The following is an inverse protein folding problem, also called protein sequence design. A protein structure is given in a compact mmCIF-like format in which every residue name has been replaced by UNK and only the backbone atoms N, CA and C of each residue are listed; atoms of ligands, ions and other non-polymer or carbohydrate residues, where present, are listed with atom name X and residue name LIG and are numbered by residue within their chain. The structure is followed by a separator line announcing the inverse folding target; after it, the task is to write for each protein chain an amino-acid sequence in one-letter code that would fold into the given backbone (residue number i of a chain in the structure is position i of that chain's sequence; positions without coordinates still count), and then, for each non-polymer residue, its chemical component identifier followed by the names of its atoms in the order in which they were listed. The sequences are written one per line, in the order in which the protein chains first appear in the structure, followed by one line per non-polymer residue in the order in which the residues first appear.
data_IF_873832900142
#
_entry.id   IF_873832900142
#
_cell.length_a   1.000
_cell.length_b   1.000
_cell.length_c   1.000
_cell.angle_alpha   90.00
_cell.angle_beta   90.00
_cell.angle_gamma   90.00
#
_symmetry.space_group_name_H-M   'P 1'
#
loop_
_entity.id
_entity.type
_entity.pdbx_description
1 polymer ?
#
# COMPACT_ATOMS: atom_id res chain seq x y z
N UNK A 1 38.99 -79.61 3.90
CA UNK A 1 40.05 -80.50 4.29
C UNK A 1 39.80 -80.32 5.74
N UNK A 2 39.62 -81.30 6.34
CA UNK A 2 39.23 -81.80 7.91
C UNK A 2 40.45 -82.68 8.38
N UNK A 3 41.38 -81.38 9.22
CA UNK A 3 42.40 -82.47 9.85
C UNK A 3 42.36 -82.82 11.51
N UNK A 4 41.68 -83.32 12.33
CA UNK A 4 41.42 -83.73 13.33
C UNK A 4 40.79 -85.17 14.02
N UNK A 5 40.39 -85.92 12.96
CA UNK A 5 39.67 -87.09 13.63
C UNK A 5 40.64 -87.74 13.26
N UNK A 6 41.00 -88.85 13.94
CA UNK A 6 42.53 -90.38 13.40
C UNK A 6 42.95 -90.37 14.60
N UNK A 7 43.38 -90.08 15.51
CA UNK A 7 44.52 -89.83 16.88
C UNK A 7 44.01 -90.48 17.93
N UNK A 8 42.62 -90.96 18.66
CA UNK A 8 42.02 -91.55 19.64
C UNK A 8 41.58 -92.00 19.77
N UNK A 9 41.18 -93.07 18.31
CA UNK A 9 40.30 -93.75 18.08
C UNK A 9 40.67 -95.51 18.13
N UNK A 10 42.14 -95.60 18.24
CA UNK A 10 42.93 -97.41 17.87
C UNK A 10 43.22 -97.21 19.77
N UNK A 11 44.03 -96.54 20.88
CA UNK A 11 44.78 -97.08 21.99
C UNK A 11 43.82 -97.52 22.84
N UNK A 12 42.54 -97.90 22.42
CA UNK A 12 41.50 -98.79 23.92
C UNK A 12 40.80 -99.94 23.66
N UNK A 13 41.76 -100.63 22.43
CA UNK A 13 41.03 -101.49 21.93
C UNK A 13 41.87 -103.33 22.62
N UNK A 14 42.92 -102.61 23.22
CA UNK A 14 43.69 -104.10 23.77
C UNK A 14 44.01 -103.57 25.63
N UNK A 15 42.64 -103.79 26.50
CA UNK A 15 42.93 -104.55 27.58
C UNK A 15 41.82 -104.61 28.24
N UNK A 16 41.27 -106.00 27.34
CA UNK A 16 40.79 -106.97 27.69
C UNK A 16 41.03 -107.77 27.86
N UNK A 17 41.62 -108.01 28.75
CA UNK A 17 42.50 -109.76 29.38
C UNK A 17 42.39 -109.77 31.07
N UNK A 18 41.73 -109.53 31.87
CA UNK A 18 41.45 -109.20 33.12
C UNK A 18 40.28 -109.61 33.46
N UNK A 19 39.62 -111.02 33.20
CA UNK A 19 38.33 -111.42 34.03
C UNK A 19 38.71 -111.99 34.98
N UNK A 20 37.12 -111.90 35.58
CA UNK A 20 36.98 -112.79 36.96
C UNK A 20 37.44 -112.19 38.65
N UNK A 21 37.06 -110.96 39.15
CA UNK A 21 36.42 -110.83 40.62
C UNK A 21 36.34 -109.36 41.06
N UNK A 22 34.93 -109.10 40.38
CA UNK A 22 33.87 -107.98 40.62
C UNK A 22 32.33 -108.09 39.88
N UNK A 23 32.32 -109.15 40.08
CA UNK A 23 30.75 -109.61 39.59
C UNK A 23 29.15 -109.49 40.89
N UNK A 24 29.84 -108.58 41.60
CA UNK A 24 29.22 -108.38 43.16
C UNK A 24 29.37 -106.83 43.34
N UNK A 25 29.31 -105.58 42.80
CA UNK A 25 29.06 -104.44 42.76
C UNK A 25 28.41 -103.28 41.74
N UNK A 26 27.83 -104.23 40.27
CA UNK A 26 27.88 -103.22 39.41
C UNK A 26 26.11 -102.31 39.77
N UNK A 27 25.62 -103.12 40.33
CA UNK A 27 24.15 -102.45 40.80
C UNK A 27 24.05 -101.69 41.76
N UNK A 28 24.68 -101.64 42.53
CA UNK A 28 24.63 -100.17 43.48
C UNK A 28 25.80 -99.25 43.07
N UNK A 29 26.28 -99.06 41.88
CA UNK A 29 27.31 -97.92 41.05
C UNK A 29 26.00 -97.36 40.00
N UNK A 30 25.40 -98.11 39.64
CA UNK A 30 24.32 -97.43 38.24
C UNK A 30 23.19 -96.80 39.08
N UNK A 31 22.84 -97.82 40.18
CA UNK A 31 21.63 -97.02 41.29
C UNK A 31 22.05 -95.19 41.32
N UNK A 32 23.44 -95.49 41.90
CA UNK A 32 23.96 -94.05 42.40
C UNK A 32 23.88 -93.14 41.40
N UNK A 33 24.66 -93.66 40.06
CA UNK A 33 24.39 -92.61 38.97
C UNK A 33 23.22 -92.31 38.61
N UNK A 34 22.24 -93.35 38.03
CA UNK A 34 20.55 -92.75 38.04
C UNK A 34 20.18 -92.17 39.06
N UNK A 35 20.29 -92.68 40.19
CA UNK A 35 20.05 -90.47 41.71
C UNK A 35 21.08 -89.56 41.35
N UNK A 36 21.77 -89.36 41.01
CA UNK A 36 22.79 -88.66 40.32
C UNK A 36 22.36 -87.94 39.56
N UNK A 37 21.96 -88.46 38.32
CA UNK A 37 20.96 -87.64 36.74
C UNK A 37 20.01 -87.48 37.05
N UNK A 38 19.22 -88.41 38.14
CA UNK A 38 17.84 -87.81 38.39
C UNK A 38 18.15 -86.57 39.15
N UNK A 39 19.06 -86.35 40.21
CA UNK A 39 19.08 -84.89 40.79
C UNK A 39 19.24 -83.99 40.09
N UNK A 40 20.16 -84.16 38.68
CA UNK A 40 20.53 -83.24 38.13
C UNK A 40 19.98 -82.78 36.83
N UNK A 41 19.13 -84.22 36.23
CA UNK A 41 17.69 -83.55 35.83
C UNK A 41 16.80 -82.45 36.60
N UNK A 42 16.31 -82.78 37.80
CA UNK A 42 15.15 -82.04 38.95
C UNK A 42 16.05 -81.01 38.73
N UNK A 43 17.38 -80.62 39.12
CA UNK A 43 17.86 -79.43 38.97
C UNK A 43 17.86 -78.70 37.57
N UNK A 44 18.14 -79.07 36.49
CA UNK A 44 18.01 -79.05 35.40
C UNK A 44 16.32 -78.10 35.11
N UNK A 45 15.64 -79.24 35.16
CA UNK A 45 14.19 -78.83 35.34
C UNK A 45 13.38 -77.61 36.14
N UNK A 46 13.82 -77.47 37.92
CA UNK A 46 14.09 -76.06 38.54
C UNK A 46 14.39 -74.82 38.02
N UNK A 47 15.53 -75.18 37.55
CA UNK A 47 16.21 -73.67 36.85
C UNK A 47 15.71 -73.37 35.49
N UNK A 48 15.78 -73.88 34.11
CA UNK A 48 14.32 -73.95 33.49
C UNK A 48 13.03 -73.76 33.88
N UNK A 49 12.36 -74.05 35.04
CA UNK A 49 11.06 -73.36 35.55
C UNK A 49 11.62 -72.00 35.73
N UNK A 50 12.14 -71.66 36.63
CA UNK A 50 12.13 -70.34 36.72
C UNK A 50 13.02 -69.34 35.70
N UNK A 51 13.90 -69.84 34.67
CA UNK A 51 13.90 -69.11 33.36
C UNK A 51 12.47 -68.74 32.62
N UNK A 52 11.94 -69.79 32.60
CA UNK A 52 10.55 -69.72 31.82
C UNK A 52 9.78 -68.44 32.89
N UNK A 53 9.85 -68.35 33.90
CA UNK A 53 8.71 -68.03 34.36
C UNK A 53 9.32 -66.08 34.67
N UNK A 54 10.89 -66.02 34.30
CA UNK A 54 11.84 -64.75 34.73
C UNK A 54 11.25 -64.32 32.97
N UNK A 55 11.27 -65.10 31.72
CA UNK A 55 10.92 -64.88 30.37
C UNK A 55 9.55 -64.38 30.41
N UNK A 56 8.43 -65.04 31.08
CA UNK A 56 7.23 -64.39 30.74
C UNK A 56 6.73 -63.09 31.70
N UNK A 57 7.33 -63.23 32.80
CA UNK A 57 7.44 -61.82 33.37
C UNK A 57 8.25 -60.41 32.66
N UNK A 58 9.46 -60.79 32.03
CA UNK A 58 10.19 -59.72 31.12
C UNK A 58 9.11 -59.78 30.21
N UNK A 59 8.10 -60.69 29.11
CA UNK A 59 7.55 -60.39 28.26
C UNK A 59 6.80 -59.41 28.45
N UNK A 60 5.65 -59.75 29.41
CA UNK A 60 4.61 -59.33 30.02
C UNK A 60 5.32 -58.01 30.57
N UNK A 61 6.38 -57.03 30.63
CA UNK A 61 7.27 -55.81 31.25
C UNK A 61 7.07 -54.91 29.93
N UNK A 62 7.83 -55.97 28.93
CA UNK A 62 7.98 -55.43 27.78
C UNK A 62 7.10 -54.75 26.94
N UNK A 63 5.38 -56.02 27.11
CA UNK A 63 4.37 -55.82 26.46
C UNK A 63 3.78 -54.24 26.92
N UNK A 64 4.03 -54.54 28.03
CA UNK A 64 2.96 -53.13 29.17
C UNK A 64 4.04 -51.82 28.68
N UNK A 65 5.00 -52.05 28.59
CA UNK A 65 6.08 -50.87 27.98
C UNK A 65 5.69 -50.82 26.88
N UNK A 66 5.37 -51.36 25.54
CA UNK A 66 4.92 -51.77 24.09
C UNK A 66 4.11 -50.50 24.14
N UNK A 67 2.84 -51.17 24.92
CA UNK A 67 1.09 -50.86 24.82
C UNK A 67 1.56 -48.95 25.56
N UNK A 68 2.06 -49.13 26.38
CA UNK A 68 2.47 -47.64 26.68
C UNK A 68 2.92 -46.30 25.93
N UNK A 69 3.83 -47.46 24.91
CA UNK A 69 4.44 -46.57 24.35
C UNK A 69 3.88 -46.37 22.83
N UNK A 70 3.20 -47.02 22.66
CA UNK A 70 2.08 -46.80 21.45
C UNK A 70 0.63 -45.66 22.01
N UNK A 71 0.55 -45.99 23.33
CA UNK A 71 -0.48 -45.20 23.79
C UNK A 71 0.17 -44.02 23.21
N UNK A 72 1.40 -43.17 23.67
CA UNK A 72 2.07 -41.71 23.60
C UNK A 72 2.24 -41.39 22.44
N UNK A 73 2.54 -42.74 21.50
CA UNK A 73 2.38 -42.26 20.23
C UNK A 73 1.06 -41.34 19.39
N UNK A 74 0.19 -42.18 20.07
CA UNK A 74 -1.15 -42.02 19.47
C UNK A 74 -1.71 -40.48 19.56
N UNK A 75 -1.33 -40.88 21.17
CA UNK A 75 -1.66 -38.95 21.78
C UNK A 75 -1.06 -37.97 20.96
N UNK A 76 0.37 -38.31 21.01
CA UNK A 76 1.43 -37.21 20.51
C UNK A 76 0.70 -37.06 18.77
N UNK A 77 0.52 -37.84 18.06
CA UNK A 77 0.42 -38.01 16.67
C UNK A 77 -1.49 -37.21 16.69
N UNK A 78 -2.09 -37.18 17.72
CA UNK A 78 -3.64 -36.91 17.52
C UNK A 78 -3.45 -35.28 18.15
N UNK A 79 -2.14 -34.59 19.04
CA UNK A 79 -2.16 -33.38 18.97
C UNK A 79 -1.34 -32.73 17.92
N UNK A 80 -0.39 -33.75 17.16
CA UNK A 80 0.70 -32.31 16.45
C UNK A 80 -0.77 -32.75 14.99
N UNK A 81 -1.49 -33.58 14.69
CA UNK A 81 -2.80 -32.97 13.72
C UNK A 81 -3.99 -32.00 14.44
N UNK A 82 -4.02 -31.97 15.37
CA UNK A 82 -4.65 -31.03 15.80
C UNK A 82 -4.00 -29.16 15.95
N UNK A 83 -2.87 -29.16 16.10
CA UNK A 83 -2.00 -28.36 16.39
C UNK A 83 -1.27 -27.42 14.67
N UNK A 84 -1.25 -28.35 13.94
CA UNK A 84 -1.17 -28.83 12.37
C UNK A 84 -2.54 -27.94 11.84
N UNK A 85 -3.97 -28.19 12.26
CA UNK A 85 -5.04 -28.10 11.39
C UNK A 85 -5.02 -26.38 12.19
N UNK A 86 -5.21 -26.03 13.62
CA UNK A 86 -5.39 -24.78 13.83
C UNK A 86 -4.25 -23.96 13.52
N UNK A 87 -2.75 -24.36 12.91
CA UNK A 87 -1.71 -23.40 12.46
C UNK A 87 -2.65 -22.99 10.95
N UNK A 88 -2.57 -24.06 10.68
CA UNK A 88 -3.76 -23.64 9.16
C UNK A 88 -4.95 -22.94 8.92
N UNK A 89 -5.58 -23.12 10.50
CA UNK A 89 -6.60 -22.20 10.26
C UNK A 89 -6.09 -20.75 10.50
N UNK A 90 -5.10 -20.78 11.58
CA UNK A 90 -4.60 -19.30 11.61
C UNK A 90 -3.94 -18.42 10.46
N UNK A 91 -3.09 -19.15 9.79
CA UNK A 91 -1.96 -19.20 8.68
C UNK A 91 -3.43 -18.04 7.37
N UNK A 92 -4.51 -19.46 7.35
CA UNK A 92 -5.89 -18.76 6.54
C UNK A 92 -6.36 -17.42 7.07
N UNK A 93 -6.63 -17.18 8.05
CA UNK A 93 -7.11 -16.24 9.16
C UNK A 93 -6.36 -15.15 8.94
N UNK A 94 -5.08 -14.95 8.95
CA UNK A 94 -4.08 -14.03 8.66
C UNK A 94 -4.00 -13.98 7.46
N UNK A 95 -4.24 -14.21 6.86
CA UNK A 95 -4.13 -14.06 5.16
C UNK A 95 -5.60 -13.40 4.28
N UNK A 96 -6.63 -13.33 4.99
CA UNK A 96 -8.04 -13.22 4.75
C UNK A 96 -7.86 -11.22 5.56
N UNK A 97 -7.08 -11.33 6.80
CA UNK A 97 -7.17 -10.09 7.47
C UNK A 97 -5.82 -9.16 6.21
N UNK A 98 -5.01 -9.75 5.81
CA UNK A 98 -4.23 -9.32 5.29
C UNK A 98 -4.64 -8.65 3.87
N UNK A 99 -5.43 -9.72 3.50
CA UNK A 99 -6.40 -9.31 1.84
C UNK A 99 -7.26 -8.01 2.29
N UNK A 100 -8.18 -8.53 3.10
CA UNK A 100 -8.88 -7.33 3.70
C UNK A 100 -8.22 -5.80 3.95
N UNK A 101 -7.20 -5.81 4.78
CA UNK A 101 -6.49 -4.16 5.16
C UNK A 101 -5.95 -3.99 3.87
N UNK A 102 -5.42 -5.05 2.99
CA UNK A 102 -5.12 -4.27 1.37
C UNK A 102 -5.92 -3.46 0.73
N UNK A 103 -7.07 -4.25 0.76
CA UNK A 103 -8.43 -3.48 -0.02
C UNK A 103 -8.98 -2.53 0.36
N UNK A 104 -8.95 -2.25 2.22
CA UNK A 104 -9.44 -1.36 2.93
C UNK A 104 -8.28 -0.26 2.22
N UNK A 105 -6.69 -0.21 2.31
CA UNK A 105 -5.74 0.57 2.34
C UNK A 105 -5.92 1.60 0.77
N UNK A 106 -6.35 0.31 -0.27
CA UNK A 106 -6.17 0.63 -1.79
C UNK A 106 -7.50 1.49 -1.83
N UNK A 107 -9.27 1.14 -1.34
CA UNK A 107 -10.02 1.88 -1.17
C UNK A 107 -9.91 3.06 -0.26
N UNK A 108 -9.46 3.15 0.54
CA UNK A 108 -9.07 4.69 1.05
C UNK A 108 -8.33 5.42 0.27
N UNK A 109 -7.08 4.83 -0.41
CA UNK A 109 -6.29 5.66 -1.18
C UNK A 109 -6.57 6.47 -2.46
N UNK A 110 -7.80 5.16 -3.13
CA UNK A 110 -8.68 5.44 -4.17
C UNK A 110 -10.05 7.01 -3.71
N UNK A 111 -10.25 6.74 -2.64
CA UNK A 111 -11.33 8.04 -1.94
C UNK A 111 -9.97 9.05 -1.89
N UNK A 112 -9.08 9.15 -1.43
CA UNK A 112 -8.25 10.26 -1.14
C UNK A 112 -7.49 10.72 -2.46
N UNK A 113 -7.43 9.90 -3.38
CA UNK A 113 -7.02 10.82 -4.89
C UNK A 113 -8.58 11.47 -5.13
N UNK A 114 -9.23 11.03 -4.97
CA UNK A 114 -10.57 11.79 -5.65
C UNK A 114 -11.26 12.80 -4.90
N UNK A 115 -10.80 12.67 -3.26
CA UNK A 115 -10.76 14.29 -2.68
C UNK A 115 -9.59 15.54 -3.32
N UNK A 116 -7.90 15.22 -3.45
CA UNK A 116 -7.33 15.57 -4.09
C UNK A 116 -8.17 16.41 -5.07
N UNK A 117 -8.30 15.73 -5.88
CA UNK A 117 -8.69 16.07 -7.86
C UNK A 117 -10.01 16.69 -7.33
N UNK A 118 -10.81 16.46 -6.88
CA UNK A 118 -11.98 17.29 -6.59
C UNK A 118 -11.19 19.01 -5.85
N UNK A 119 -10.25 18.76 -5.38
CA UNK A 119 -9.97 20.37 -4.16
C UNK A 119 -9.16 20.80 -5.18
N UNK A 120 -8.23 20.34 -5.96
CA UNK A 120 -7.40 21.06 -7.01
C UNK A 120 -8.44 21.39 -8.46
N UNK A 121 -9.47 20.73 -8.66
CA UNK A 121 -10.11 21.27 -9.55
C UNK A 121 -10.94 22.37 -9.15
N UNK A 122 -11.77 22.60 -7.52
CA UNK A 122 -12.28 23.63 -7.17
C UNK A 122 -11.34 24.84 -6.93
N UNK A 123 -9.80 24.42 -6.51
CA UNK A 123 -9.14 25.59 -6.38
C UNK A 123 -8.70 26.47 -7.37
N UNK A 124 -8.53 25.46 -8.89
CA UNK A 124 -8.23 26.09 -10.36
C UNK A 124 -9.58 26.58 -10.11
N UNK A 125 -11.13 26.34 -10.31
CA UNK A 125 -12.29 27.14 -10.42
C UNK A 125 -12.53 28.57 -10.04
N UNK A 126 -11.88 28.36 -8.20
CA UNK A 126 -11.90 29.75 -7.92
C UNK A 126 -10.37 30.54 -8.25
N UNK A 127 -9.66 30.01 -8.79
CA UNK A 127 -8.44 31.21 -9.10
C UNK A 127 -9.29 31.76 -10.45
N UNK A 128 -9.65 30.48 -11.37
CA UNK A 128 -10.20 31.66 -12.86
C UNK A 128 -11.40 32.58 -12.18
N UNK A 129 -11.79 32.50 -11.51
CA UNK A 129 -13.25 33.53 -11.14
C UNK A 129 -12.76 34.68 -10.47
N UNK A 130 -11.44 34.20 -9.62
CA UNK A 130 -11.03 35.58 -8.92
C UNK A 130 -10.31 36.36 -10.44
N UNK A 131 -9.73 35.84 -11.31
CA UNK A 131 -8.57 36.72 -12.43
C UNK A 131 -9.89 37.09 -13.42
N UNK A 132 -11.22 36.30 -13.70
CA UNK A 132 -11.98 36.65 -14.12
C UNK A 132 -12.88 37.66 -13.62
N UNK A 133 -13.40 37.88 -12.25
CA UNK A 133 -13.50 39.04 -11.70
C UNK A 133 -12.35 40.74 -12.13
N UNK A 134 -11.17 39.93 -10.81
CA UNK A 134 -10.32 41.29 -11.56
C UNK A 134 -9.78 41.59 -12.38
N UNK A 135 -10.31 40.58 -14.14
CA UNK A 135 -10.12 41.63 -15.24
C UNK A 135 -11.70 42.27 -15.38
N UNK A 136 -12.70 41.85 -14.96
CA UNK A 136 -14.40 42.87 -15.33
C UNK A 136 -13.94 43.87 -14.78
N UNK A 137 -12.85 43.89 -13.71
CA UNK A 137 -13.12 45.06 -12.76
C UNK A 137 -12.06 46.04 -13.02
N UNK A 138 -11.53 46.14 -13.99
CA UNK A 138 -10.02 46.30 -14.33
C UNK A 138 -10.87 47.45 -15.78
N UNK A 139 -12.08 46.04 -16.56
CA UNK A 139 -12.44 46.82 -17.71
C UNK A 139 -13.40 47.96 -17.36
N UNK A 140 -14.40 47.84 -16.02
CA UNK A 140 -15.35 48.51 -15.29
C UNK A 140 -14.57 50.25 -15.24
N UNK A 141 -13.53 49.80 -14.22
CA UNK A 141 -12.71 51.01 -13.94
C UNK A 141 -12.19 51.72 -15.17
N UNK A 142 -11.84 51.30 -16.10
CA UNK A 142 -11.54 52.11 -17.35
C UNK A 142 -12.19 52.32 -18.47
N UNK A 143 -13.69 51.73 -18.10
CA UNK A 143 -15.01 52.55 -18.88
C UNK A 143 -15.19 53.55 -18.02
N UNK A 144 -15.36 53.89 -16.95
CA UNK A 144 -15.84 54.63 -15.73
C UNK A 144 -14.66 55.96 -16.19
N UNK A 145 -13.31 55.60 -16.24
CA UNK A 145 -12.51 56.61 -16.66
C UNK A 145 -12.88 57.31 -18.21
N UNK A 146 -13.19 57.14 -18.62
CA UNK A 146 -13.61 56.91 -19.93
C UNK A 146 -14.87 57.98 -20.03
N UNK A 147 -16.07 56.93 -19.68
CA UNK A 147 -17.01 58.02 -19.50
C UNK A 147 -16.33 59.37 -18.69
N UNK A 148 -16.23 59.21 -17.40
CA UNK A 148 -15.63 61.28 -16.98
C UNK A 148 -14.66 61.78 -17.84
N UNK A 149 -14.12 61.37 -18.53
CA UNK A 149 -13.14 62.10 -19.33
C UNK A 149 -14.17 62.49 -20.22
N UNK A 150 -14.80 62.02 -21.27
CA UNK A 150 -15.96 62.47 -21.98
C UNK A 150 -16.84 63.74 -21.69
N UNK A 151 -17.76 63.03 -20.24
CA UNK A 151 -18.32 64.65 -19.17
C UNK A 151 -17.46 65.35 -19.51
N UNK A 152 -16.08 65.38 -18.62
CA UNK A 152 -15.23 66.69 -18.73
C UNK A 152 -15.13 67.48 -20.15
N UNK A 153 -14.61 66.36 -21.09
CA UNK A 153 -14.78 67.07 -22.97
C UNK A 153 -16.01 67.79 -23.29
N UNK A 154 -17.37 66.99 -23.02
CA UNK A 154 -18.99 67.38 -22.99
C UNK A 154 -18.89 68.96 -22.58
N UNK A 155 -18.59 68.85 -21.29
CA UNK A 155 -18.84 70.34 -20.54
C UNK A 155 -17.38 71.46 -20.88
N UNK A 156 -16.14 71.47 -21.63
CA UNK A 156 -15.47 71.91 -22.11
C UNK A 156 -15.69 72.17 -23.67
N UNK A 157 -16.37 71.40 -24.10
CA UNK A 157 -17.25 71.69 -25.76
C UNK A 157 -18.24 72.82 -25.32
N UNK A 158 -19.15 72.37 -24.12
CA UNK A 158 -20.56 73.44 -24.33
C UNK A 158 -20.21 74.50 -23.84
N UNK A 159 -18.54 75.12 -23.05
CA UNK A 159 -18.16 76.22 -22.87
C UNK A 159 -18.01 77.23 -23.90
N UNK A 160 -17.19 76.57 -24.61
CA UNK A 160 -16.20 76.87 -26.11
C UNK A 160 -17.59 77.37 -26.44
N UNK A 161 -18.97 76.30 -26.41
CA UNK A 161 -20.01 77.09 -27.34
C UNK A 161 -20.91 78.50 -26.91
N UNK A 162 -20.69 78.21 -25.88
CA UNK A 162 -20.84 79.78 -24.93
C UNK A 162 -20.54 80.55 -25.24
N UNK A 163 -18.71 80.54 -25.19
CA UNK A 163 -17.97 81.52 -25.41
C UNK A 163 -18.50 82.19 -26.85
N UNK A 164 -18.49 81.24 -27.80
CA UNK A 164 -19.01 81.67 -29.61
C UNK A 164 -20.19 82.22 -29.12
N UNK A 165 -21.25 81.68 -28.67
CA UNK A 165 -22.60 82.34 -28.80
C UNK A 165 -22.17 83.61 -28.16
N UNK A 166 -21.94 84.55 -27.03
CA UNK A 166 -21.92 85.45 -26.20
C UNK A 166 -21.00 86.41 -27.12
N UNK A 167 -19.91 85.40 -28.51
CA UNK A 167 -18.89 86.71 -29.38
C UNK A 167 -19.64 87.18 -30.31
N UNK A 168 -21.04 86.38 -30.37
CA UNK A 168 -21.46 86.39 -31.48
C UNK A 168 -22.32 87.69 -30.99
N UNK A 169 -23.06 87.54 -29.95
CA UNK A 169 -24.00 88.37 -29.35
C UNK A 169 -23.43 90.09 -29.32
N UNK A 170 -22.04 90.11 -28.90
CA UNK A 170 -21.44 91.44 -28.92
C UNK A 170 -20.80 91.80 -30.12
N UNK A 171 -21.24 91.40 -31.32
CA UNK A 171 -20.79 92.10 -32.45
C UNK A 171 -21.78 93.17 -32.67
N UNK A 172 -21.63 94.44 -32.43
CA UNK A 172 -23.13 95.46 -32.97
C UNK A 172 -23.17 95.32 -33.90
N UNK A 173 -24.83 95.67 -34.10
CA UNK A 173 -24.70 96.61 -35.42
C UNK A 173 -23.74 98.00 -36.74
N UNK A 174 -23.09 98.19 -36.04
CA UNK A 174 -21.81 99.27 -35.61
C UNK A 174 -20.93 98.68 -36.34
N UNK A 175 -20.55 97.43 -36.07
CA UNK A 175 -19.39 96.39 -36.31
C UNK A 175 -19.43 95.92 -37.53
N UNK A 176 -20.90 95.49 -37.71
CA UNK A 176 -21.33 94.88 -39.20
C UNK A 176 -21.51 95.81 -40.56
N UNK A 177 -21.50 97.70 -40.37
CA UNK A 177 -21.42 98.54 -40.95
C UNK A 177 -20.07 99.17 -41.32
N UNK A 178 -19.14 98.87 -39.87
CA UNK A 178 -17.67 99.28 -40.70
C UNK A 178 -17.19 97.79 -41.46
N UNK A 179 -17.28 96.69 -41.59
CA UNK A 179 -16.90 95.61 -41.97
C UNK A 179 -18.14 95.63 -43.84
N UNK A 180 -18.96 96.30 -44.06
CA UNK A 180 -19.52 96.60 -45.03
C UNK A 180 -18.29 97.66 -46.19
N UNK A 181 -17.45 98.40 -45.72
CA UNK A 181 -16.48 99.38 -45.98
C UNK A 181 -15.46 98.33 -46.86
N UNK A 182 -15.35 99.16 -48.43
CA UNK A 182 -14.02 98.26 -49.17
C UNK A 182 -12.47 98.08 -48.46
N UNK A 183 -12.28 98.41 -46.96
CA UNK A 183 -11.00 98.92 -46.76
C UNK A 183 -10.94 98.03 -45.31
N UNK A 184 -11.92 97.58 -45.01
CA UNK A 184 -11.82 96.70 -43.48
C UNK A 184 -11.23 95.75 -43.63
N UNK A 185 -10.24 95.22 -44.41
CA UNK A 185 -9.33 94.03 -44.18
C UNK A 185 -8.71 93.70 -42.83
N UNK A 186 -8.46 94.66 -41.84
CA UNK A 186 -8.14 94.18 -40.65
C UNK A 186 -9.08 93.44 -39.92
N UNK A 187 -10.48 94.02 -40.04
CA UNK A 187 -11.78 93.61 -39.46
C UNK A 187 -12.07 91.87 -39.79
N UNK A 188 -11.59 91.67 -41.01
CA UNK A 188 -11.47 90.22 -41.90
C UNK A 188 -10.85 89.50 -41.01
N UNK A 189 -9.56 89.89 -41.42
CA UNK A 189 -8.48 88.61 -40.56
C UNK A 189 -8.94 88.54 -39.02
N UNK A 190 -9.26 89.34 -38.13
CA UNK A 190 -9.65 89.24 -36.86
C UNK A 190 -11.08 88.55 -36.57
N UNK A 191 -12.05 88.35 -37.77
CA UNK A 191 -12.65 87.55 -37.72
C UNK A 191 -12.22 86.07 -38.35
N UNK A 192 -11.09 85.77 -38.87
CA UNK A 192 -10.82 84.51 -39.27
C UNK A 192 -9.76 83.97 -38.07
N UNK A 193 -9.34 84.90 -37.67
CA UNK A 193 -8.84 84.53 -36.34
C UNK A 193 -9.22 83.77 -35.19
N UNK A 194 -10.17 84.69 -34.51
CA UNK A 194 -11.46 84.44 -33.84
C UNK A 194 -12.05 82.73 -34.25
N UNK A 195 -12.36 82.96 -35.49
CA UNK A 195 -12.94 81.32 -35.91
C UNK A 195 -11.86 80.44 -35.52
N UNK A 196 -10.66 80.11 -36.18
CA UNK A 196 -9.66 79.69 -36.29
C UNK A 196 -9.41 79.11 -34.78
N UNK A 197 -9.21 80.49 -33.65
CA UNK A 197 -9.29 79.81 -32.10
C UNK A 197 -10.35 79.61 -31.79
N UNK A 198 -11.80 79.40 -32.10
CA UNK A 198 -12.80 78.45 -31.69
C UNK A 198 -12.77 77.00 -32.30
N UNK A 199 -11.71 76.94 -33.41
CA UNK A 199 -12.00 76.02 -34.02
C UNK A 199 -11.02 74.92 -33.37
N UNK A 200 -9.71 75.51 -33.47
CA UNK A 200 -8.51 74.66 -32.34
C UNK A 200 -9.21 74.37 -30.97
N UNK A 201 -9.98 75.13 -30.08
CA UNK A 201 -10.55 74.97 -29.12
C UNK A 201 -11.74 73.37 -29.48
N UNK A 202 -12.15 73.63 -29.85
CA UNK A 202 -13.51 72.46 -30.21
C UNK A 202 -12.93 71.38 -30.66
N UNK A 203 -11.78 71.47 -31.25
CA UNK A 203 -10.96 70.20 -31.67
C UNK A 203 -10.12 69.75 -30.58
N UNK A 204 -9.58 70.65 -29.70
CA UNK A 204 -9.12 70.37 -28.30
C UNK A 204 -9.86 69.57 -27.47
N UNK A 205 -11.33 70.00 -27.37
CA UNK A 205 -12.34 69.43 -26.26
C UNK A 205 -12.92 67.92 -27.50
N UNK A 206 -12.45 67.47 -28.26
CA UNK A 206 -13.46 66.54 -28.93
C UNK A 206 -12.57 65.17 -27.98
N UNK A 207 -13.51 64.28 -27.68
CA UNK A 207 -13.25 62.92 -26.95
C UNK A 207 -12.81 62.06 -28.02
N UNK A 208 -11.65 61.85 -28.11
CA UNK A 208 -11.53 60.50 -29.03
C UNK A 208 -11.10 59.03 -28.16
N UNK A 209 -12.43 58.13 -28.46
CA UNK A 209 -12.15 57.14 -27.31
C UNK A 209 -11.30 55.83 -27.93
N UNK A 210 -10.19 55.32 -27.38
CA UNK A 210 -9.17 54.24 -27.95
C UNK A 210 -10.50 53.61 -28.52
N UNK A 211 -10.15 53.24 -29.70
CA UNK A 211 -11.11 51.76 -30.38
C UNK A 211 -10.48 50.76 -29.70
N UNK A 212 -11.37 49.96 -29.06
CA UNK A 212 -11.31 48.64 -28.08
C UNK A 212 -11.47 47.88 -29.37
N UNK A 213 -10.14 47.47 -29.94
CA UNK A 213 -9.82 46.00 -30.50
C UNK A 213 -10.97 44.93 -29.79
N UNK A 214 -11.46 44.57 -30.13
CA UNK A 214 -12.67 43.53 -30.18
C UNK A 214 -12.12 42.54 -30.36
N UNK A 215 -11.32 41.64 -29.34
CA UNK A 215 -10.93 40.32 -29.46
C UNK A 215 -11.61 39.77 -28.25
#
# INVERSE_FOLDING_TARGET
MNKGVYRHRCAWLMLALGASLAASASAETLEERLRTQLRSTTQQLQTLQSEQAQASAARQTAEQQRDAALGQVRELTAQLAKARGQSEQLAGQQQAVHSQAQALVASSNEQLHKYKQAYDELLGMARAKESERAGLQAQLAERDGQVQQCQARNQQMYGVAKEMLAAYEKVDIADVMKMRQPFAGSARVRFEELAQAYGDRLYESQFDAPTGVTQ
#
